data_IF_884683223937
#
_entry.id   IF_884683223937
#
_cell.length_a   1.000
_cell.length_b   1.000
_cell.length_c   1.000
_cell.angle_alpha   90.00
_cell.angle_beta   90.00
_cell.angle_gamma   90.00
#
_symmetry.space_group_name_H-M   'P 1'
#
loop_
_entity.id
_entity.type
_entity.pdbx_description
1 polymer ?
#
# COMPACT_ATOMS: atom_id res chain seq x y z
N UNK A 1 5.17 0.12 9.21
CA UNK A 1 4.23 1.34 9.09
C UNK A 1 3.99 1.78 7.68
N UNK A 2 3.28 2.39 7.70
CA UNK A 2 3.43 3.48 6.57
C UNK A 2 3.72 4.92 6.94
N UNK A 3 4.97 5.60 5.51
CA UNK A 3 5.20 7.07 5.93
C UNK A 3 4.60 8.08 6.37
N UNK A 4 4.56 9.08 6.77
CA UNK A 4 3.84 10.41 7.38
C UNK A 4 4.64 10.74 6.49
N UNK A 5 3.90 11.90 5.49
CA UNK A 5 4.71 13.17 4.51
C UNK A 5 3.80 14.03 4.57
N UNK A 6 4.51 15.07 3.95
CA UNK A 6 3.71 16.25 3.14
C UNK A 6 4.36 16.44 1.30
N UNK A 7 3.61 16.98 0.87
CA UNK A 7 3.46 16.86 -0.47
C UNK A 7 3.87 18.72 -0.79
N UNK A 8 5.09 19.03 -1.60
CA UNK A 8 4.95 21.00 -1.42
C UNK A 8 5.06 20.91 -2.96
N UNK A 9 4.87 22.37 -3.94
CA UNK A 9 4.82 22.67 -4.78
C UNK A 9 6.32 23.24 -5.10
N UNK A 10 6.91 23.55 -6.22
CA UNK A 10 7.95 24.51 -6.61
C UNK A 10 7.85 25.92 -6.34
N UNK A 11 6.88 26.58 -5.49
CA UNK A 11 6.90 27.63 -4.77
C UNK A 11 7.06 27.47 -3.33
N UNK A 12 7.38 26.53 -2.79
CA UNK A 12 7.36 26.01 -1.36
C UNK A 12 6.11 26.36 -0.65
N UNK A 13 4.67 26.11 -1.21
CA UNK A 13 3.61 25.98 -0.63
C UNK A 13 3.35 24.13 -0.60
N UNK A 14 3.08 23.81 0.98
CA UNK A 14 2.49 22.42 0.99
C UNK A 14 0.92 22.29 0.48
N UNK A 15 0.54 21.52 0.08
CA UNK A 15 -0.59 20.71 0.06
C UNK A 15 -1.61 20.70 1.84
N UNK A 16 -2.75 21.34 1.57
CA UNK A 16 -3.65 20.85 2.61
C UNK A 16 -4.57 20.60 2.66
N UNK A 17 -5.30 20.11 3.89
CA UNK A 17 -6.83 19.49 3.60
C UNK A 17 -7.33 20.44 4.16
N UNK A 18 -8.66 21.17 3.85
CA UNK A 18 -9.79 21.98 4.28
C UNK A 18 -10.54 20.76 5.28
N UNK A 19 -11.80 21.41 6.01
CA UNK A 19 -13.11 21.06 6.75
C UNK A 19 -13.54 20.30 5.93
N UNK A 20 -13.89 20.42 4.52
CA UNK A 20 -14.80 20.14 3.83
C UNK A 20 -13.83 18.94 3.32
N UNK A 21 -13.05 18.77 3.45
CA UNK A 21 -12.17 17.82 2.81
C UNK A 21 -11.18 18.09 1.82
N UNK A 22 -10.94 19.31 0.99
CA UNK A 22 -11.00 20.12 -0.36
C UNK A 22 -9.54 19.78 -0.29
N UNK A 23 -8.17 19.43 -0.90
CA UNK A 23 -6.77 19.57 -1.16
C UNK A 23 -6.50 20.67 -1.63
N UNK A 24 -5.92 21.89 -1.29
CA UNK A 24 -4.88 23.27 -1.96
C UNK A 24 -3.84 23.31 -1.40
N UNK A 25 -2.71 23.58 -2.21
CA UNK A 25 -1.58 24.14 -2.61
C UNK A 25 -1.44 25.65 -1.85
N UNK A 26 -1.59 26.10 -1.12
CA UNK A 26 -1.61 27.25 -0.48
C UNK A 26 -1.01 27.50 1.03
N UNK A 27 -0.65 26.54 1.94
CA UNK A 27 0.02 26.94 3.26
C UNK A 27 1.37 26.75 2.95
N UNK A 28 1.61 27.83 3.55
CA UNK A 28 3.56 28.47 3.47
C UNK A 28 4.29 27.49 4.59
N UNK A 29 3.66 26.97 5.75
CA UNK A 29 3.96 26.33 6.96
C UNK A 29 3.41 25.47 6.85
N UNK A 30 3.92 23.88 7.38
CA UNK A 30 3.99 22.56 7.48
C UNK A 30 3.17 22.48 8.91
N UNK A 31 2.08 21.87 8.84
CA UNK A 31 0.97 21.69 9.97
C UNK A 31 0.58 20.54 9.79
N UNK A 32 -0.72 19.93 11.08
CA UNK A 32 -1.65 19.30 10.61
C UNK A 32 -2.16 18.47 9.52
N UNK A 33 -2.61 19.35 9.29
CA UNK A 33 -3.53 19.93 7.57
C UNK A 33 -2.82 19.13 6.50
N UNK A 34 -0.97 19.15 6.61
CA UNK A 34 -0.23 18.88 5.25
C UNK A 34 -0.13 17.62 5.58
N UNK A 35 -0.18 16.82 6.76
CA UNK A 35 0.21 15.37 6.45
C UNK A 35 -0.88 14.29 6.15
N UNK A 36 0.43 13.46 5.41
CA UNK A 36 -0.21 12.48 4.89
C UNK A 36 0.03 11.26 5.49
N UNK A 37 -0.11 10.22 5.42
CA UNK A 37 -0.20 8.43 5.62
C UNK A 37 0.23 7.88 3.93
N UNK A 38 1.11 7.56 3.56
CA UNK A 38 1.41 7.28 2.25
C UNK A 38 1.11 5.21 2.21
N UNK A 39 0.24 4.83 1.86
CA UNK A 39 -0.19 3.77 1.78
C UNK A 39 0.41 2.79 0.24
N UNK A 40 2.04 2.27 0.30
CA UNK A 40 2.19 2.11 -0.81
C UNK A 40 1.86 0.49 -0.72
N UNK A 41 1.38 0.60 -2.29
CA UNK A 41 0.25 -0.72 -2.60
C UNK A 41 1.41 -1.78 -3.86
N UNK A 42 2.06 -1.20 -4.25
CA UNK A 42 3.02 -1.56 -4.89
C UNK A 42 3.25 -1.45 -6.35
N UNK A 43 4.19 -1.52 -6.86
CA UNK A 43 4.32 -1.48 -8.71
C UNK A 43 4.24 0.46 -8.80
N UNK A 44 4.72 0.99 -7.84
CA UNK A 44 4.37 2.82 -7.76
C UNK A 44 3.22 3.43 -7.34
N UNK A 45 1.53 2.00 -6.96
CA UNK A 45 0.58 2.33 -6.62
C UNK A 45 0.64 3.16 -5.05
N UNK A 46 -0.06 4.12 -4.82
CA UNK A 46 -0.20 4.75 -3.31
C UNK A 46 -1.81 4.99 -3.70
N UNK A 47 -1.65 4.87 -2.09
CA UNK A 47 -2.93 5.82 -1.34
C UNK A 47 -2.32 6.94 -0.30
N UNK A 48 -3.39 7.95 -0.45
CA UNK A 48 -2.85 9.08 0.74
C UNK A 48 -4.03 9.36 1.59
N UNK A 49 -4.06 8.88 2.40
CA UNK A 49 -4.65 9.31 4.00
C UNK A 49 -4.17 9.96 4.78
N UNK A 50 -5.14 11.47 4.46
CA UNK A 50 -4.87 13.03 5.80
C UNK A 50 -5.03 12.44 7.31
N UNK A 51 -3.58 12.78 7.78
CA UNK A 51 -3.83 12.92 9.01
C UNK A 51 -5.09 13.94 10.08
N UNK A 52 -5.39 14.52 9.20
CA UNK A 52 -6.36 16.25 10.08
C UNK A 52 -7.48 15.24 10.16
N UNK A 53 -8.33 14.49 9.22
CA UNK A 53 -9.46 13.95 9.37
C UNK A 53 -9.87 12.88 8.98
N UNK A 54 -8.56 11.50 9.03
CA UNK A 54 -8.41 10.39 8.99
C UNK A 54 -9.39 9.41 7.57
N UNK A 55 -9.31 10.47 6.34
CA UNK A 55 -9.78 10.23 5.15
C UNK A 55 -8.94 10.04 3.87
N UNK A 56 -9.43 9.48 3.31
CA UNK A 56 -8.47 9.02 1.75
C UNK A 56 -9.12 9.41 0.88
N UNK A 57 -7.63 10.75 0.19
CA UNK A 57 -7.40 11.07 -0.83
C UNK A 57 -8.35 10.56 -1.94
N UNK A 58 -9.31 10.68 -2.64
CA UNK A 58 -10.01 10.50 -3.93
C UNK A 58 -10.31 11.50 -4.82
N UNK A 59 -10.40 10.64 -6.22
CA UNK A 59 -10.29 11.68 -7.30
C UNK A 59 -12.22 12.03 -8.01
N UNK A 60 -12.09 13.06 -7.30
CA UNK A 60 -13.74 13.53 -7.94
C UNK A 60 -13.53 14.72 -9.37
N UNK A 61 -12.42 14.57 -9.59
CA UNK A 61 -12.03 16.44 -10.16
C UNK A 61 -11.31 16.84 -9.95
N UNK A 62 -11.67 17.63 -8.73
CA UNK A 62 -10.88 18.25 -7.43
C UNK A 62 -10.70 17.02 -6.62
N UNK A 63 -9.25 16.93 -5.89
CA UNK A 63 -9.03 16.13 -5.06
C UNK A 63 -9.79 16.37 -3.77
N UNK A 64 -10.30 15.51 -3.31
CA UNK A 64 -10.90 15.59 -1.90
C UNK A 64 -10.66 14.80 -0.63
N UNK A 65 -10.27 14.42 0.63
CA UNK A 65 -10.00 13.84 1.34
C UNK A 65 -11.54 13.29 2.02
N UNK A 66 -11.70 12.72 1.55
CA UNK A 66 -13.29 12.09 1.74
C UNK A 66 -13.97 11.01 2.01
N UNK A 67 -12.79 9.77 1.52
CA UNK A 67 -13.48 8.67 1.77
C UNK A 67 -12.61 7.40 2.91
N UNK A 68 -13.64 6.74 2.71
CA UNK A 68 -13.17 6.17 4.54
C UNK A 68 -12.43 5.03 3.98
N UNK A 69 -12.14 4.20 2.69
CA UNK A 69 -11.27 3.64 1.91
C UNK A 69 -11.33 3.36 0.77
N UNK A 70 -10.13 2.87 0.30
CA UNK A 70 -9.76 2.43 -1.29
C UNK A 70 -10.92 1.50 -1.57
N UNK A 71 -11.96 2.00 -2.44
CA UNK A 71 -12.88 0.50 -2.47
C UNK A 71 -13.64 1.07 -3.96
N UNK A 72 -14.07 0.00 -4.30
CA UNK A 72 -14.74 0.13 -5.58
C UNK A 72 -14.21 -0.56 -7.14
N UNK A 73 -15.03 -0.59 -8.03
CA UNK A 73 -14.15 -1.18 -9.21
C UNK A 73 -13.51 -0.19 -9.71
N UNK A 74 -13.59 1.02 -9.91
CA UNK A 74 -12.54 2.30 -9.87
C UNK A 74 -11.86 2.95 -8.84
N UNK A 75 -11.35 2.14 -8.50
CA UNK A 75 -10.33 2.70 -7.09
C UNK A 75 -9.70 4.55 -6.99
N UNK A 76 -10.79 4.82 -7.23
CA UNK A 76 -10.64 6.52 -7.29
C UNK A 76 -9.71 7.11 -6.02
N UNK A 77 -9.10 6.43 -5.37
CA UNK A 77 -8.27 6.68 -3.82
C UNK A 77 -6.70 5.74 -4.16
N UNK A 78 -6.62 5.80 -5.65
CA UNK A 78 -5.33 4.52 -6.13
C UNK A 78 -4.90 5.95 -7.19
N UNK A 79 -3.55 6.20 -6.67
CA UNK A 79 -2.58 7.37 -7.55
C UNK A 79 -1.28 6.22 -7.45
N UNK A 80 -0.67 6.79 -8.57
CA UNK A 80 0.44 6.49 -9.13
C UNK A 80 1.77 7.61 -8.46
N UNK A 81 2.97 7.01 -7.63
CA UNK A 81 3.60 8.11 -7.22
C UNK A 81 5.26 8.09 -8.26
N UNK A 82 5.16 8.88 -9.42
CA UNK A 82 6.40 8.98 -10.20
C UNK A 82 7.59 9.78 -9.34
N UNK A 83 8.56 9.36 -8.47
CA UNK A 83 9.93 9.44 -8.28
C UNK A 83 10.61 10.21 -9.64
N UNK A 84 11.30 11.62 -9.40
CA UNK A 84 12.53 11.87 -10.42
C UNK A 84 13.36 12.54 -9.10
N UNK A 85 14.47 12.01 -8.79
CA UNK A 85 14.86 12.74 -7.69
C UNK A 85 14.57 12.68 -6.84
N UNK A 86 14.90 14.26 -6.17
CA UNK A 86 14.21 14.89 -5.24
C UNK A 86 12.62 15.71 -5.79
N UNK A 87 12.03 15.09 -6.49
CA UNK A 87 11.02 15.79 -6.98
C UNK A 87 10.02 14.38 -7.55
N UNK A 88 8.75 14.45 -7.47
CA UNK A 88 7.48 13.59 -7.96
C UNK A 88 6.60 13.95 -8.72
N UNK A 89 5.61 13.29 -9.81
CA UNK A 89 4.57 13.67 -9.97
C UNK A 89 3.62 12.83 -9.41
N UNK A 90 2.48 13.33 -9.14
CA UNK A 90 1.09 11.87 -8.85
C UNK A 90 0.44 11.90 -10.10
N UNK A 91 -0.20 10.41 -10.69
CA UNK A 91 -1.12 9.84 -11.70
C UNK A 91 -2.36 9.62 -10.85
N UNK A 92 -3.60 9.69 -11.31
CA UNK A 92 -4.64 9.10 -10.57
C UNK A 92 -4.72 7.36 -11.17
N UNK A 93 -5.83 6.96 -10.88
CA UNK A 93 -5.90 6.00 -11.66
C UNK A 93 -5.92 5.46 -12.69
N UNK A 94 -6.71 6.88 -13.25
CA UNK A 94 -6.58 6.87 -15.20
C UNK A 94 -5.22 6.98 -15.84
N UNK A 95 -4.32 7.19 -14.60
CA UNK A 95 -3.12 7.60 -15.48
C UNK A 95 -3.12 8.94 -15.83
N UNK A 96 -3.68 10.07 -15.53
CA UNK A 96 -3.69 11.18 -16.07
C UNK A 96 -2.93 12.02 -14.67
N UNK A 97 -2.37 12.88 -15.16
CA UNK A 97 -1.29 13.91 -14.38
C UNK A 97 -2.54 14.96 -13.23
N UNK A 98 -2.03 14.88 -11.70
CA UNK A 98 -2.34 15.94 -11.29
C UNK A 98 -1.89 17.01 -11.04
N UNK A 99 -2.42 18.25 -11.02
CA UNK A 99 -1.87 19.61 -11.10
C UNK A 99 -2.77 20.17 -10.29
N UNK A 100 -2.06 21.39 -9.96
CA UNK A 100 -2.47 22.87 -9.28
C UNK A 100 -3.30 23.77 -10.08
N UNK A 101 -4.71 23.78 -9.96
CA UNK A 101 -5.27 25.03 -10.54
C UNK A 101 -5.12 26.22 -10.39
N UNK A 102 -5.73 26.83 -10.57
CA UNK A 102 -5.61 28.85 -10.52
C UNK A 102 -6.46 28.78 -9.05
N UNK A 103 -7.29 28.37 -8.62
CA UNK A 103 -7.79 28.20 -7.12
C UNK A 103 -7.15 27.50 -6.16
N UNK A 104 -5.48 27.22 -6.54
CA UNK A 104 -4.99 26.50 -5.99
C UNK A 104 -5.14 24.89 -4.90
N UNK A 105 -5.86 24.25 -6.31
CA UNK A 105 -6.62 23.22 -5.59
C UNK A 105 -6.19 21.86 -6.63
N UNK A 106 -6.04 21.17 -6.32
CA UNK A 106 -5.22 19.67 -6.56
C UNK A 106 -6.57 19.22 -7.36
N UNK A 107 -6.03 19.19 -8.79
CA UNK A 107 -6.88 18.88 -9.81
C UNK A 107 -6.46 17.63 -10.76
N UNK A 108 -7.07 16.84 -12.00
CA UNK A 108 -6.72 15.93 -12.66
C UNK A 108 -6.62 16.47 -14.10
N UNK A 109 -5.52 16.84 -14.54
CA UNK A 109 -5.70 17.43 -15.92
C UNK A 109 -6.06 16.59 -17.52
N UNK A 110 -6.68 16.61 -18.26
CA UNK A 110 -6.35 16.14 -19.88
C UNK A 110 -5.45 16.34 -20.62
N UNK A 111 -4.65 16.84 -20.02
CA UNK A 111 -2.93 16.97 -20.68
C UNK A 111 -2.14 15.62 -21.23
N UNK A 112 -1.90 15.20 -22.03
CA UNK A 112 -0.96 14.10 -22.84
C UNK A 112 0.29 14.21 -21.79
N UNK A 113 1.25 15.30 -21.54
CA UNK A 113 2.26 15.61 -21.05
C UNK A 113 1.65 16.18 -19.63
N UNK A 114 3.00 16.18 -18.88
CA UNK A 114 2.74 16.86 -17.39
C UNK A 114 3.23 18.14 -17.72
N UNK A 115 1.91 19.16 -17.03
CA UNK A 115 1.80 20.27 -17.16
C UNK A 115 2.97 20.67 -16.23
N UNK A 116 3.87 21.81 -15.95
CA UNK A 116 4.43 22.66 -15.27
C UNK A 116 4.20 22.47 -13.96
N UNK A 117 2.73 23.07 -13.44
CA UNK A 117 2.30 23.06 -12.14
C UNK A 117 2.30 21.34 -11.43
N UNK A 118 2.65 20.76 -12.07
CA UNK A 118 2.19 18.77 -11.84
C UNK A 118 3.59 18.36 -10.86
N UNK A 119 4.61 19.29 -10.79
CA UNK A 119 5.74 19.31 -10.09
C UNK A 119 6.15 19.12 -9.03
N UNK A 120 5.80 18.13 -8.05
CA UNK A 120 5.89 18.51 -6.21
C UNK A 120 7.08 17.74 -5.84
N UNK A 121 7.79 17.91 -4.13
CA UNK A 121 8.42 17.25 -3.56
C UNK A 121 7.75 16.52 -2.40
N UNK A 122 8.29 15.53 -2.05
CA UNK A 122 7.94 14.78 -0.83
C UNK A 122 8.94 14.81 0.36
N UNK A 123 8.36 15.49 1.30
CA UNK A 123 8.94 15.43 2.74
C UNK A 123 8.35 14.46 3.40
N UNK A 124 9.22 13.66 3.61
CA UNK A 124 8.84 12.76 4.77
C UNK A 124 9.15 13.05 6.63
N UNK A 125 7.90 13.41 7.35
CA UNK A 125 7.94 14.19 8.03
C UNK A 125 8.02 12.56 9.23
N UNK A 126 7.98 11.11 9.07
CA UNK A 126 7.98 10.60 9.91
C UNK A 126 8.33 9.13 9.26
N UNK A 127 9.36 8.29 9.55
CA UNK A 127 9.87 7.20 8.44
C UNK A 127 8.86 5.97 9.61
N UNK A 128 8.04 5.52 8.56
CA UNK A 128 7.07 4.25 8.72
C UNK A 128 7.79 2.52 9.37
N UNK A 129 9.28 2.54 8.54
CA UNK A 129 10.20 1.38 9.27
C UNK A 129 10.42 1.31 10.19
N UNK A 130 11.12 2.93 10.17
CA UNK A 130 12.16 3.02 11.65
C UNK A 130 10.44 2.53 12.82
N UNK A 131 9.44 3.16 12.80
CA UNK A 131 8.95 3.35 13.73
C UNK A 131 8.84 1.74 13.86
N UNK A 132 8.44 0.88 12.95
CA UNK A 132 7.90 -0.70 12.96
C UNK A 132 8.87 -1.07 14.06
N UNK A 133 10.37 -0.57 13.79
CA UNK A 133 11.67 -0.94 14.23
C UNK A 133 11.62 -1.12 15.39
N UNK A 134 11.48 0.36 15.97
CA UNK A 134 11.30 0.54 17.44
C UNK A 134 10.28 -0.31 18.39
N UNK A 135 8.69 -0.10 17.76
CA UNK A 135 8.00 -0.71 18.18
C UNK A 135 8.56 -2.37 18.41
N UNK A 136 9.44 -3.20 17.41
CA UNK A 136 9.22 -4.72 17.82
C UNK A 136 10.64 -4.64 18.46
N UNK A 137 11.39 -3.64 18.61
CA UNK A 137 12.40 -3.64 19.70
C UNK A 137 11.64 -3.56 20.91
N UNK A 138 10.88 -2.90 21.33
CA UNK A 138 9.95 -2.74 22.98
C UNK A 138 9.01 -4.06 22.98
N UNK A 139 8.85 -4.84 22.01
CA UNK A 139 7.82 -5.69 22.05
C UNK A 139 8.12 -7.11 22.33
N UNK A 140 7.43 -7.68 23.39
CA UNK A 140 7.84 -8.82 23.64
C UNK A 140 7.52 -10.30 22.49
N UNK A 141 6.14 -10.11 22.07
CA UNK A 141 6.09 -10.26 20.86
C UNK A 141 5.41 -9.71 19.42
N UNK A 142 6.15 -9.94 18.63
CA UNK A 142 5.42 -8.93 16.95
C UNK A 142 4.25 -9.55 16.54
N UNK A 143 3.16 -9.37 16.27
CA UNK A 143 2.28 -9.43 14.79
C UNK A 143 2.05 -9.19 13.82
N UNK A 144 2.78 -9.11 12.42
CA UNK A 144 2.53 -8.62 11.78
C UNK A 144 1.95 -9.13 10.57
N UNK A 145 1.00 -8.19 10.31
CA UNK A 145 0.36 -8.63 9.01
C UNK A 145 0.68 -7.66 7.49
N UNK A 146 0.22 -8.84 6.72
CA UNK A 146 0.85 -8.43 5.64
C UNK A 146 -0.21 -8.93 4.03
N UNK A 147 -0.04 -8.75 3.25
CA UNK A 147 -1.57 -9.18 2.30
C UNK A 147 -1.38 -8.14 0.78
N UNK A 148 -2.39 -8.45 0.15
CA UNK A 148 -2.59 -7.54 -0.59
C UNK A 148 -4.23 -7.10 -0.54
N UNK A 149 -4.74 -5.80 -1.30
CA UNK A 149 -6.02 -5.41 -1.69
C UNK A 149 -6.45 -6.02 -2.65
N UNK A 150 -7.41 -6.95 -2.80
CA UNK A 150 -7.94 -7.45 -4.35
C UNK A 150 -8.39 -6.27 -4.86
N UNK A 151 -8.76 -5.04 -4.65
CA UNK A 151 -9.43 -3.93 -5.91
C UNK A 151 -8.22 -3.45 -6.37
N UNK A 152 -6.67 -3.24 -5.29
CA UNK A 152 -5.58 -2.62 -5.66
C UNK A 152 -4.69 -3.77 -6.75
N UNK A 153 -4.20 -4.64 -5.79
CA UNK A 153 -2.84 -6.09 -6.53
C UNK A 153 -3.93 -7.32 -6.60
N UNK A 154 -3.35 -7.16 -7.83
CA UNK A 154 -4.40 -8.43 -8.67
C UNK A 154 -5.80 -8.57 -8.99
N UNK A 155 -6.44 -7.34 -9.23
CA UNK A 155 -7.58 -7.26 -9.32
C UNK A 155 -7.83 -8.47 -10.76
N UNK A 156 -9.54 -8.39 -10.60
CA UNK A 156 -9.71 -8.83 -11.95
C UNK A 156 -9.26 -8.03 -13.24
N UNK A 157 -8.67 -8.51 -14.40
CA UNK A 157 -8.26 -7.89 -15.47
C UNK A 157 -7.11 -7.19 -15.33
N UNK A 158 -6.44 -7.15 -14.22
CA UNK A 158 -5.05 -6.84 -14.13
C UNK A 158 -4.37 -7.68 -12.97
N UNK A 159 -3.35 -8.70 -13.89
CA UNK A 159 -2.88 -9.75 -13.17
C UNK A 159 -1.58 -9.17 -12.32
N UNK A 160 -1.19 -9.73 -10.95
CA UNK A 160 0.33 -9.72 -10.57
C UNK A 160 1.52 -9.88 -11.32
N UNK A 161 2.34 -8.94 -11.37
CA UNK A 161 3.79 -8.96 -12.03
C UNK A 161 4.38 -10.34 -11.76
N UNK A 162 4.55 -10.44 -10.09
CA UNK A 162 5.81 -11.16 -9.60
C UNK A 162 4.41 -11.85 -8.56
N UNK A 163 5.08 -12.45 -7.79
CA UNK A 163 4.93 -13.22 -6.21
C UNK A 163 5.42 -12.33 -5.33
N UNK A 164 5.79 -11.61 -5.18
CA UNK A 164 6.66 -10.33 -3.85
C UNK A 164 5.70 -9.64 -3.23
N UNK A 165 5.67 -9.65 -1.85
CA UNK A 165 4.92 -8.66 -1.22
C UNK A 165 5.45 -7.07 -1.58
N UNK A 166 4.39 -6.25 -1.46
CA UNK A 166 4.82 -5.07 -1.70
C UNK A 166 6.07 -4.54 -1.29
N UNK A 167 6.99 -3.58 -1.75
CA UNK A 167 8.33 -3.26 -1.24
C UNK A 167 8.25 -2.62 0.07
N UNK A 168 7.07 -1.59 0.76
CA UNK A 168 6.79 -1.36 1.62
C UNK A 168 6.66 -2.66 2.91
N UNK A 169 5.92 -3.34 2.43
CA UNK A 169 5.45 -4.59 3.39
C UNK A 169 7.00 -4.94 3.65
N UNK A 170 7.37 -5.72 2.92
CA UNK A 170 8.79 -6.58 2.40
C UNK A 170 9.50 -5.56 3.30
N UNK A 171 10.05 -4.04 3.23
CA UNK A 171 10.99 -4.13 4.32
C UNK A 171 10.32 -3.72 5.47
N UNK A 172 9.25 -3.78 5.87
CA UNK A 172 8.58 -3.79 7.36
C UNK A 172 8.65 -5.04 8.14
N UNK A 173 8.46 -6.01 7.12
CA UNK A 173 8.54 -6.99 7.58
C UNK A 173 9.96 -7.92 7.90
N UNK A 174 10.82 -7.40 7.08
CA UNK A 174 12.38 -7.38 7.69
C UNK A 174 12.90 -6.69 8.36
N UNK A 175 12.88 -5.26 8.52
CA UNK A 175 12.70 -4.79 9.86
C UNK A 175 12.42 -5.38 11.25
N UNK A 176 11.36 -5.95 11.16
CA UNK A 176 10.62 -6.30 12.67
C UNK A 176 11.14 -7.65 12.80
N UNK A 177 11.92 -8.93 11.67
CA UNK A 177 12.34 -9.70 11.89
C UNK A 177 13.22 -9.59 12.33
N UNK A 178 14.02 -8.54 11.72
CA UNK A 178 15.92 -8.47 12.70
C UNK A 178 15.22 -7.41 13.74
N UNK A 179 14.49 -7.38 14.76
CA UNK A 179 14.45 -7.01 16.03
C UNK A 179 13.89 -8.03 17.03
N UNK A 180 12.70 -9.06 16.47
CA UNK A 180 11.65 -9.86 17.09
C UNK A 180 11.81 -11.31 16.17
N UNK A 181 12.87 -12.30 16.01
CA UNK A 181 12.82 -13.15 15.14
C UNK A 181 11.74 -14.25 14.92
N UNK A 182 11.24 -14.28 16.10
CA UNK A 182 10.07 -14.97 16.51
C UNK A 182 8.27 -14.29 15.78
N UNK A 183 8.69 -12.71 15.30
CA UNK A 183 7.58 -12.50 14.85
C UNK A 183 6.27 -13.44 14.00
N UNK A 184 5.13 -13.24 14.44
CA UNK A 184 4.32 -13.90 13.68
C UNK A 184 3.83 -13.43 12.44
N UNK A 185 4.02 -13.86 11.08
CA UNK A 185 3.46 -13.02 10.23
C UNK A 185 1.91 -13.73 9.73
N UNK A 186 0.79 -12.96 9.71
CA UNK A 186 -0.66 -13.28 9.08
C UNK A 186 -0.53 -12.40 8.05
N UNK A 187 -0.65 -13.72 6.59
CA UNK A 187 -0.69 -12.93 5.23
C UNK A 187 -2.00 -12.87 5.21
N UNK A 188 -2.52 -12.19 4.53
CA UNK A 188 -3.97 -12.22 4.47
C UNK A 188 -4.24 -12.12 2.91
N UNK A 189 -4.02 -12.69 2.10
CA UNK A 189 -3.93 -12.60 0.63
C UNK A 189 -5.07 -14.22 -0.29
N UNK A 190 -6.02 -13.78 -1.37
CA UNK A 190 -6.15 -14.39 -2.22
C UNK A 190 -5.06 -15.59 -3.00
N UNK A 191 -3.77 -15.32 -2.90
CA UNK A 191 -2.62 -15.66 -3.99
C UNK A 191 -1.26 -15.70 -2.81
N UNK A 192 -0.79 -16.91 -3.80
CA UNK A 192 0.77 -17.02 -2.96
C UNK A 192 1.54 -16.24 -3.00
N UNK A 193 2.40 -15.88 -1.98
CA UNK A 193 3.52 -15.04 -1.80
C UNK A 193 5.08 -16.03 -1.73
N UNK A 194 6.30 -15.68 -2.68
CA UNK A 194 7.49 -15.71 -2.16
C UNK A 194 7.60 -15.00 -0.68
N UNK A 195 8.28 -16.37 0.15
CA UNK A 195 8.65 -16.01 1.44
C UNK A 195 9.84 -16.34 1.54
N UNK A 196 10.69 -17.68 0.95
CA UNK A 196 11.34 -18.28 1.64
C UNK A 196 12.54 -17.42 1.88
N UNK A 197 13.24 -15.82 1.43
CA UNK A 197 14.33 -15.57 1.84
C UNK A 197 14.46 -15.02 3.19
N UNK A 198 13.23 -15.50 3.65
CA UNK A 198 13.26 -15.19 4.94
C UNK A 198 12.91 -16.08 6.37
N UNK A 199 13.83 -16.35 7.20
CA UNK A 199 13.32 -17.07 8.23
C UNK A 199 12.35 -16.50 9.65
N UNK A 200 11.10 -17.21 9.44
CA UNK A 200 9.89 -17.24 10.00
C UNK A 200 9.74 -18.34 10.29
N UNK A 201 9.65 -18.02 11.53
CA UNK A 201 9.08 -18.81 13.19
C UNK A 201 7.82 -19.49 12.59
N UNK A 202 7.02 -18.36 12.25
CA UNK A 202 5.54 -18.67 12.11
C UNK A 202 4.85 -17.91 10.64
N UNK A 203 4.06 -18.84 10.32
CA UNK A 203 3.27 -18.18 8.95
C UNK A 203 1.91 -18.50 9.08
N UNK A 204 1.04 -17.54 9.40
CA UNK A 204 -0.65 -17.78 9.15
C UNK A 204 -1.50 -17.14 7.82
N UNK A 205 -1.60 -18.25 6.52
CA UNK A 205 -2.47 -17.79 5.33
C UNK A 205 -3.92 -17.39 5.84
N UNK A 206 -4.81 -16.58 5.61
CA UNK A 206 -6.17 -16.09 5.39
C UNK A 206 -6.44 -15.58 4.30
N UNK A 207 -7.02 -16.00 3.73
CA UNK A 207 -8.38 -15.66 2.42
C UNK A 207 -8.73 -14.19 3.12
N UNK A 208 -9.29 -13.10 2.07
CA UNK A 208 -10.35 -12.54 2.79
C UNK A 208 -11.65 -12.86 2.80
N UNK A 209 -11.61 -13.50 4.10
CA UNK A 209 -12.66 -13.62 4.85
C UNK A 209 -14.23 -12.83 4.95
N UNK A 210 -15.20 -13.30 5.71
CA UNK A 210 -16.32 -12.52 6.09
C UNK A 210 -15.84 -11.82 7.28
N UNK A 211 -17.12 -10.99 7.95
CA UNK A 211 -17.13 -10.37 8.90
C UNK A 211 -16.53 -10.70 10.66
N UNK A 212 -16.51 -12.52 10.78
CA UNK A 212 -15.33 -12.68 11.57
C UNK A 212 -14.76 -13.27 11.34
N UNK A 213 -13.83 -12.83 10.37
CA UNK A 213 -12.38 -12.59 10.16
C UNK A 213 -11.75 -12.71 10.79
N UNK A 214 -11.83 -11.61 11.73
CA UNK A 214 -10.90 -10.81 13.00
C UNK A 214 -10.83 -12.13 14.34
N UNK A 215 -12.54 -12.32 14.30
CA UNK A 215 -12.35 -13.43 15.84
C UNK A 215 -11.93 -14.35 15.32
N UNK A 216 -11.79 -15.75 14.32
CA UNK A 216 -10.69 -16.45 13.52
C UNK A 216 -9.31 -15.88 13.66
N UNK A 217 -8.77 -15.00 13.36
CA UNK A 217 -7.29 -14.72 13.85
C UNK A 217 -6.83 -14.83 14.92
N UNK A 218 -7.86 -13.71 15.83
CA UNK A 218 -7.76 -13.77 17.45
C UNK A 218 -7.80 -15.13 17.94
N UNK A 219 -8.68 -15.91 17.82
CA UNK A 219 -8.45 -17.42 18.20
C UNK A 219 -7.76 -18.48 18.14
N UNK A 220 -7.65 -18.06 16.93
CA UNK A 220 -6.18 -18.86 16.08
C UNK A 220 -4.59 -18.46 17.02
N UNK A 221 -4.35 -16.97 17.34
CA UNK A 221 -3.37 -16.23 17.69
C UNK A 221 -3.23 -16.74 18.90
N UNK A 222 -3.74 -16.83 19.49
CA UNK A 222 -4.40 -16.76 21.21
C UNK A 222 -4.07 -18.29 21.68
N UNK A 223 -4.59 -19.33 20.56
CA UNK A 223 -4.32 -20.47 21.06
C UNK A 223 -5.61 -21.35 21.14
N UNK A 224 -7.52 -20.62 20.86
CA UNK A 224 -8.53 -20.63 21.91
C UNK A 224 -8.90 -22.11 20.53
N UNK A 225 -8.45 -21.77 18.95
CA UNK A 225 -8.60 -23.16 17.88
C UNK A 225 -7.10 -23.45 17.62
N UNK A 226 -7.47 -24.38 16.80
CA UNK A 226 -6.37 -24.92 15.94
C UNK A 226 -6.59 -24.38 14.36
N UNK A 227 -6.07 -24.29 13.44
CA UNK A 227 -6.30 -23.72 12.28
C UNK A 227 -5.92 -25.35 11.48
N UNK A 228 -7.45 -25.97 10.81
CA UNK A 228 -7.83 -27.28 10.29
C UNK A 228 -7.39 -26.76 8.67
N UNK A 229 -7.49 -25.58 8.27
CA UNK A 229 -7.12 -24.92 6.66
C UNK A 229 -6.07 -25.94 5.92
N UNK A 230 -6.18 -26.20 4.60
CA UNK A 230 -5.00 -26.41 4.19
C UNK A 230 -4.73 -25.55 2.65
N UNK A 231 -3.59 -24.87 2.39
CA UNK A 231 -3.46 -24.31 1.02
C UNK A 231 -4.29 -25.24 -0.05
N UNK A 232 -4.74 -24.39 -0.43
CA UNK A 232 -5.47 -24.92 -1.66
C UNK A 232 -4.94 -24.47 -2.99
N UNK A 233 -3.75 -24.13 -3.14
CA UNK A 233 -2.44 -23.74 -4.21
C UNK A 233 -1.33 -23.92 -3.81
N UNK A 234 -0.40 -24.50 -4.85
CA UNK A 234 0.90 -24.62 -4.75
C UNK A 234 1.61 -23.48 -4.42
N UNK A 235 2.43 -23.25 -3.38
CA UNK A 235 3.44 -22.01 -3.12
C UNK A 235 4.80 -22.26 -3.83
N UNK A 236 5.15 -21.33 -4.63
CA UNK A 236 6.55 -21.46 -4.97
C UNK A 236 7.27 -20.29 -4.43
N UNK A 237 8.39 -21.65 -4.50
CA UNK A 237 9.76 -20.30 -3.79
C UNK A 237 10.19 -18.86 -4.75
N UNK A 238 9.63 -19.12 -5.82
CA UNK A 238 9.88 -17.75 -7.10
C UNK A 238 8.79 -18.10 -7.93
N UNK A 239 8.87 -16.95 -8.45
CA UNK A 239 8.15 -16.97 -9.88
C UNK A 239 8.84 -17.36 -10.95
N UNK A 240 10.32 -18.13 -10.88
CA UNK A 240 11.47 -18.58 -11.84
C UNK A 240 11.24 -20.35 -12.11
N UNK A 241 10.11 -20.61 -10.94
CA UNK A 241 9.72 -22.35 -10.42
C UNK A 241 8.01 -22.43 -11.43
N UNK A 242 7.60 -21.10 -12.20
CA UNK A 242 6.45 -21.23 -12.62
C UNK A 242 7.11 -22.05 -14.17
N UNK A 243 5.94 -22.75 -14.35
CA UNK A 243 6.07 -22.81 -15.86
C UNK A 243 5.43 -22.30 -17.21
N UNK A 244 6.13 -22.27 -18.59
CA UNK A 244 5.52 -21.48 -19.25
C UNK A 244 4.17 -21.72 -19.19
N UNK A 245 3.17 -20.24 -19.09
CA UNK A 245 1.84 -20.28 -19.53
C UNK A 245 1.03 -20.66 -20.67
N UNK A 246 2.35 -21.08 -21.52
CA UNK A 246 1.58 -21.63 -22.67
C UNK A 246 1.60 -23.40 -22.73
N UNK A 247 2.71 -23.80 -21.87
CA UNK A 247 3.00 -24.48 -21.54
C UNK A 247 1.93 -25.86 -20.92
N UNK A 248 0.76 -26.19 -21.49
CA UNK A 248 -0.57 -27.27 -21.35
C UNK A 248 -0.13 -28.71 -20.49
N UNK A 249 1.27 -29.24 -20.78
CA UNK A 249 1.41 -30.18 -20.23
C UNK A 249 2.14 -30.33 -18.83
N UNK A 250 0.89 -30.62 -18.22
CA UNK A 250 0.11 -30.91 -16.50
C UNK A 250 1.65 -31.91 -16.34
N UNK A 251 1.74 -32.68 -16.62
CA UNK A 251 2.57 -33.89 -16.10
C UNK A 251 3.99 -33.31 -16.22
N UNK A 252 4.12 -32.57 -17.30
CA UNK A 252 5.47 -32.08 -17.11
C UNK A 252 6.02 -30.78 -15.91
N UNK A 253 5.12 -30.14 -16.08
CA UNK A 253 5.23 -28.77 -15.76
C UNK A 253 4.89 -28.66 -13.89
N UNK A 254 4.00 -30.34 -13.64
CA UNK A 254 3.77 -30.09 -12.19
C UNK A 254 3.09 -28.95 -11.93
N UNK A 255 2.00 -28.32 -12.10
CA UNK A 255 1.21 -27.48 -12.24
C UNK A 255 -0.41 -28.25 -11.74
N UNK A 256 -0.45 -28.50 -10.73
CA UNK A 256 -1.54 -28.70 -10.06
C UNK A 256 -2.27 -28.11 -8.91
#
# INVERSE_FOLDING_TARGET
>A
GNDVIALRNDKGFYFSVSDDGTVKCDTPLINESCLFELFECGNGAVSLRSKLNNRFLSDGGVMKCTAVQPFGWFVKELFFLERDGNTCRLRNWQKRFLHINENEELTVTSALRAPKNSTLSVEVFSDGTERVKRLATEAHQAVVFCGNNPMINARETIDRRDLKLPEKQSRNLDAVLGMNPDAVLYLVSGYPYELEKRHLATVMHICHAGPAMGTAVSETLFGDISPAGRCPMTWYKSADDLCDIEDYNLFRTRST
#
